data_IF_044234409487
#
_entry.id   IF_044234409487
#
_cell.length_a   1.000
_cell.length_b   1.000
_cell.length_c   1.000
_cell.angle_alpha   90.00
_cell.angle_beta   90.00
_cell.angle_gamma   90.00
#
_symmetry.space_group_name_H-M   'P 1'
#
loop_
_entity.id
_entity.type
_entity.pdbx_description
1 polymer ?
#
# COMPACT_ATOMS: atom_id res chain seq x y z
N UNK A 1 45.26 -35.68 -22.32
CA UNK A 1 45.23 -34.21 -22.21
C UNK A 1 43.93 -34.02 -20.58
N UNK A 2 44.62 -34.07 -19.48
CA UNK A 2 43.80 -34.07 -18.27
C UNK A 2 43.16 -32.45 -18.32
N UNK A 3 41.68 -31.92 -18.01
CA UNK A 3 41.23 -30.94 -18.10
C UNK A 3 40.57 -30.79 -16.75
N UNK A 4 41.58 -29.98 -15.54
CA UNK A 4 41.01 -29.29 -14.42
C UNK A 4 40.28 -28.69 -14.53
N UNK A 5 38.92 -28.92 -13.62
CA UNK A 5 37.77 -28.05 -13.07
C UNK A 5 38.46 -27.02 -11.98
N UNK A 6 38.31 -25.70 -12.35
CA UNK A 6 38.93 -24.46 -11.69
C UNK A 6 36.99 -23.84 -10.99
N UNK A 7 37.05 -24.39 -9.40
CA UNK A 7 35.99 -24.18 -8.70
C UNK A 7 35.97 -22.39 -8.35
N UNK A 8 35.80 -21.25 -9.23
CA UNK A 8 35.37 -20.06 -9.11
C UNK A 8 34.28 -20.41 -8.19
N UNK A 9 34.57 -19.46 -6.79
CA UNK A 9 33.81 -18.71 -5.54
C UNK A 9 33.14 -17.67 -5.98
N UNK A 10 32.01 -17.68 -5.57
CA UNK A 10 30.66 -17.13 -5.95
C UNK A 10 31.31 -15.67 -4.83
N UNK A 11 31.15 -14.19 -5.85
CA UNK A 11 30.74 -13.76 -4.67
C UNK A 11 29.78 -13.05 -3.60
N UNK A 12 30.16 -12.91 -2.26
CA UNK A 12 29.18 -12.68 -1.41
C UNK A 12 28.47 -11.15 -1.78
N UNK A 13 26.99 -11.52 -1.51
CA UNK A 13 26.32 -10.75 -2.29
C UNK A 13 26.35 -9.30 -0.73
N UNK A 14 26.31 -8.28 -1.97
CA UNK A 14 26.51 -6.98 -1.07
C UNK A 14 26.03 -6.67 0.06
N UNK A 15 26.16 -6.54 1.32
CA UNK A 15 25.57 -6.05 2.98
C UNK A 15 25.02 -4.35 2.32
N UNK A 16 23.56 -4.76 2.77
CA UNK A 16 22.61 -3.64 2.83
C UNK A 16 23.00 -2.26 3.61
N UNK A 17 22.89 -1.22 3.48
CA UNK A 17 23.50 -0.07 4.08
C UNK A 17 22.78 -0.56 5.38
N UNK A 18 23.44 -0.33 6.72
CA UNK A 18 22.96 -0.27 8.26
C UNK A 18 22.00 0.82 8.63
N UNK A 19 20.80 1.43 8.63
CA UNK A 19 20.50 2.53 9.07
C UNK A 19 21.37 2.80 10.78
N UNK A 20 21.28 3.77 10.97
CA UNK A 20 21.80 4.16 12.57
C UNK A 20 20.90 3.23 13.51
N UNK A 21 21.27 2.62 14.23
CA UNK A 21 21.16 1.78 15.53
C UNK A 21 19.74 3.28 16.06
N UNK A 22 19.05 2.78 16.39
CA UNK A 22 17.96 3.47 17.37
C UNK A 22 18.11 3.80 18.43
N UNK A 23 18.12 5.15 19.39
CA UNK A 23 18.70 5.44 20.35
C UNK A 23 18.03 4.58 21.43
N UNK A 24 18.25 4.28 22.92
CA UNK A 24 17.49 3.32 23.63
C UNK A 24 15.82 3.98 23.90
N UNK A 25 15.26 3.44 23.89
CA UNK A 25 13.58 4.09 24.31
C UNK A 25 12.51 3.25 25.22
N UNK A 26 12.01 3.70 26.38
CA UNK A 26 11.47 2.94 26.86
C UNK A 26 9.87 2.43 26.51
N UNK A 27 10.14 3.23 25.45
CA UNK A 27 7.92 3.37 24.89
C UNK A 27 7.95 2.75 23.96
N UNK A 28 6.91 1.72 23.67
CA UNK A 28 6.74 0.59 22.59
C UNK A 28 7.08 0.86 21.51
N UNK A 29 7.67 -0.13 20.52
CA UNK A 29 7.79 0.26 19.27
C UNK A 29 6.92 -0.41 18.23
N UNK A 30 5.90 -0.25 17.56
CA UNK A 30 5.12 -1.24 16.52
C UNK A 30 6.33 -1.48 15.26
N UNK A 31 5.77 -2.27 14.35
CA UNK A 31 6.00 -1.95 13.05
C UNK A 31 4.56 -2.89 12.25
N UNK A 32 4.47 -1.93 11.08
CA UNK A 32 3.56 -2.57 9.66
C UNK A 32 4.20 -2.83 8.88
N UNK A 33 4.14 -3.84 7.97
CA UNK A 33 4.68 -3.96 6.80
C UNK A 33 3.17 -4.64 5.87
N UNK A 34 3.24 -3.70 4.99
CA UNK A 34 2.25 -3.98 4.12
C UNK A 34 2.50 -4.32 2.61
N UNK A 35 2.43 -5.42 2.17
CA UNK A 35 2.46 -5.95 0.67
C UNK A 35 1.41 -5.70 -0.40
N UNK A 36 1.65 -5.01 -1.44
CA UNK A 36 0.74 -4.67 -2.10
C UNK A 36 1.21 -5.39 -3.65
N UNK A 37 0.03 -4.91 -4.45
CA UNK A 37 0.63 -5.40 -5.89
C UNK A 37 1.91 -4.95 -6.55
N UNK A 38 2.26 -3.21 -6.11
CA UNK A 38 3.22 -2.81 -6.78
C UNK A 38 4.43 -2.34 -5.69
N UNK A 39 4.32 -2.18 -4.45
CA UNK A 39 5.30 -2.00 -3.57
C UNK A 39 4.97 -2.23 -2.38
N UNK A 40 5.77 -2.92 -1.22
CA UNK A 40 6.22 -3.42 0.07
C UNK A 40 6.37 -1.79 0.68
N UNK A 41 5.59 -1.80 1.85
CA UNK A 41 5.91 -0.75 2.80
C UNK A 41 6.28 -1.36 4.42
N UNK A 42 7.13 -0.81 4.70
CA UNK A 42 7.09 -0.62 6.40
C UNK A 42 6.87 0.83 7.15
N UNK A 43 6.42 0.50 8.21
CA UNK A 43 6.25 1.85 8.91
C UNK A 43 6.63 1.61 10.10
N UNK A 44 7.84 2.03 10.97
CA UNK A 44 8.35 1.90 11.99
C UNK A 44 7.56 3.05 13.37
N UNK A 45 6.37 2.43 14.51
CA UNK A 45 6.58 3.70 14.86
C UNK A 45 6.55 3.53 16.75
N UNK A 46 6.69 4.73 17.56
CA UNK A 46 6.47 4.82 18.81
C UNK A 46 5.57 5.17 19.50
N UNK A 47 4.79 4.71 20.16
CA UNK A 47 3.72 4.54 20.67
C UNK A 47 3.69 5.57 21.95
N UNK A 48 3.08 6.77 21.39
CA UNK A 48 3.20 7.80 22.82
C UNK A 48 2.35 7.21 24.46
N UNK A 49 2.63 8.14 25.07
CA UNK A 49 1.89 7.88 27.08
C UNK A 49 0.27 7.95 26.55
N UNK A 50 0.32 9.33 25.46
CA UNK A 50 -1.44 9.51 25.26
C UNK A 50 -2.15 9.04 24.20
N UNK A 51 -1.53 7.59 23.84
CA UNK A 51 -1.67 6.58 22.71
C UNK A 51 -1.74 7.49 21.36
N UNK A 52 -1.07 8.16 21.25
CA UNK A 52 -0.76 8.84 19.52
C UNK A 52 0.62 7.77 19.61
N UNK A 53 0.92 8.26 18.27
CA UNK A 53 2.18 7.69 17.87
C UNK A 53 3.66 8.25 17.18
N UNK A 54 4.49 8.45 17.09
CA UNK A 54 5.49 8.81 16.22
C UNK A 54 6.05 8.22 15.07
N UNK A 55 5.88 8.50 13.86
CA UNK A 55 6.92 7.51 12.96
C UNK A 55 8.26 7.39 13.50
N UNK A 56 9.28 6.66 13.08
CA UNK A 56 10.52 6.66 13.32
C UNK A 56 11.21 6.17 12.24
N UNK A 57 10.81 5.62 11.09
CA UNK A 57 10.52 4.86 10.29
C UNK A 57 9.92 4.74 9.73
N UNK A 58 9.84 5.05 7.75
CA UNK A 58 9.39 4.57 7.01
C UNK A 58 10.39 3.96 5.71
N UNK A 59 9.75 3.25 5.19
CA UNK A 59 10.56 2.44 3.83
C UNK A 59 9.65 2.06 2.71
N UNK A 60 10.12 2.27 1.63
CA UNK A 60 9.08 1.14 0.52
C UNK A 60 10.00 0.71 -0.71
N UNK A 61 9.25 0.17 -1.17
CA UNK A 61 10.39 -0.85 -2.18
C UNK A 61 9.57 -1.16 -3.17
N UNK A 62 9.68 -2.17 -4.01
CA UNK A 62 8.90 -3.03 -5.14
C UNK A 62 8.93 -4.11 -4.71
N UNK A 63 7.72 -4.86 -4.90
CA UNK A 63 7.48 -5.74 -4.46
C UNK A 63 8.27 -7.09 -4.30
N UNK A 64 8.96 -7.24 -4.01
CA UNK A 64 9.60 -9.04 -4.18
C UNK A 64 9.85 -10.29 -2.76
N UNK A 65 9.89 -11.10 -2.50
CA UNK A 65 10.19 -11.80 -1.56
C UNK A 65 11.66 -11.42 -0.72
N UNK A 66 12.26 -11.41 -1.44
CA UNK A 66 13.48 -11.37 -0.61
C UNK A 66 13.88 -9.66 -0.03
N UNK A 67 12.65 -8.54 -0.13
CA UNK A 67 12.65 -7.37 0.70
C UNK A 67 11.47 -7.18 1.91
N UNK A 68 10.80 -8.51 1.53
CA UNK A 68 9.98 -8.86 3.28
C UNK A 68 11.41 -9.06 4.42
N UNK A 69 12.10 -10.06 4.05
CA UNK A 69 13.27 -10.60 5.06
C UNK A 69 14.29 -9.03 5.33
N UNK A 70 14.53 -7.90 4.38
CA UNK A 70 15.07 -6.44 4.48
C UNK A 70 14.13 -5.61 5.57
N UNK A 71 13.22 -5.70 5.41
CA UNK A 71 11.83 -5.11 6.18
C UNK A 71 11.60 -5.50 7.63
N UNK A 72 11.47 -7.03 7.93
CA UNK A 72 12.14 -7.09 8.90
C UNK A 72 12.96 -7.21 9.78
N UNK A 73 14.32 -7.36 9.04
CA UNK A 73 15.70 -6.57 9.63
C UNK A 73 15.92 -5.41 10.00
N UNK A 74 15.09 -4.42 9.25
CA UNK A 74 15.07 -3.34 9.60
C UNK A 74 14.10 -2.95 10.93
N UNK A 75 12.85 -3.44 11.17
CA UNK A 75 11.90 -3.54 12.11
C UNK A 75 12.58 -4.31 13.36
N UNK A 76 13.56 -5.31 13.11
CA UNK A 76 14.06 -5.63 14.31
C UNK A 76 15.35 -5.27 14.56
N UNK A 77 15.98 -4.21 14.04
CA UNK A 77 17.27 -3.58 14.54
C UNK A 77 16.60 -2.42 14.97
N UNK A 78 14.85 -2.03 15.37
CA UNK A 78 14.29 -0.83 16.21
C UNK A 78 14.25 -1.33 17.08
N UNK A 79 14.12 -2.89 17.47
CA UNK A 79 13.50 -3.70 18.80
C UNK A 79 12.05 -3.56 18.92
N UNK A 80 11.13 -3.81 18.15
CA UNK A 80 9.89 -3.40 18.48
C UNK A 80 9.06 -4.79 19.34
N UNK A 81 8.45 -4.18 19.81
CA UNK A 81 7.79 -4.97 20.83
C UNK A 81 6.56 -6.10 19.63
N UNK A 82 6.18 -5.47 18.71
CA UNK A 82 5.26 -6.19 17.95
C UNK A 82 5.31 -6.00 15.96
N UNK A 83 5.24 -6.61 15.14
CA UNK A 83 5.29 -6.53 14.11
C UNK A 83 4.51 -7.67 13.20
N UNK A 84 3.51 -6.57 13.02
CA UNK A 84 2.13 -6.73 11.81
C UNK A 84 2.40 -6.89 10.37
N UNK A 85 2.50 -8.05 9.91
CA UNK A 85 2.99 -8.03 8.53
C UNK A 85 1.21 -8.59 7.44
N UNK A 86 0.91 -7.66 6.79
CA UNK A 86 -0.58 -7.74 5.50
C UNK A 86 0.04 -8.08 4.18
N UNK A 87 -0.54 -8.88 3.87
CA UNK A 87 -0.79 -8.65 1.90
C UNK A 87 -2.16 -8.42 1.69
N UNK A 88 -2.14 -7.75 0.39
CA UNK A 88 -3.80 -7.73 -0.35
C UNK A 88 -3.45 -8.32 -1.46
N UNK A 89 -4.58 -7.94 -2.27
CA UNK A 89 -5.02 -8.31 -3.63
C UNK A 89 -4.31 -8.94 -4.63
N UNK A 90 -3.02 -8.98 -4.84
CA UNK A 90 -1.95 -9.42 -5.77
C UNK A 90 -1.42 -10.74 -4.49
N UNK A 91 -1.12 -11.14 -3.48
CA UNK A 91 -1.02 -12.18 -3.08
C UNK A 91 -2.50 -13.07 -2.80
N UNK A 92 -3.36 -12.24 -2.17
CA UNK A 92 -4.70 -13.00 -2.13
C UNK A 92 -5.48 -13.62 -3.43
N UNK A 93 -5.21 -12.94 -5.24
CA UNK A 93 -5.55 -13.70 -6.18
C UNK A 93 -4.32 -14.48 -7.10
N UNK A 94 -3.40 -14.62 -6.11
CA UNK A 94 -2.16 -14.55 -7.35
C UNK A 94 -2.78 -16.52 -6.58
N UNK A 95 -2.24 -17.15 -7.78
CA UNK A 95 -2.47 -19.22 -7.70
C UNK A 95 -1.64 -19.51 -6.84
N UNK A 96 -0.51 -19.22 -7.12
CA UNK A 96 0.81 -19.16 -6.26
C UNK A 96 0.99 -17.95 -4.91
N UNK A 97 -0.13 -17.70 -4.27
CA UNK A 97 -0.07 -16.75 -3.00
C UNK A 97 0.17 -17.62 -1.70
N UNK A 98 -0.17 -19.00 -1.44
CA UNK A 98 -0.12 -19.72 -0.37
C UNK A 98 1.40 -19.75 -0.22
N UNK A 99 1.91 -20.33 -1.57
CA UNK A 99 3.43 -20.47 -1.40
C UNK A 99 4.35 -19.36 -1.40
N UNK A 100 3.95 -18.38 -1.33
CA UNK A 100 4.52 -17.12 -0.88
C UNK A 100 4.50 -16.56 0.59
N UNK A 101 3.25 -17.03 1.25
CA UNK A 101 3.45 -16.69 2.21
C UNK A 101 3.86 -18.15 3.38
N UNK A 102 4.11 -18.99 2.69
CA UNK A 102 4.78 -20.32 3.36
C UNK A 102 6.49 -19.86 3.29
N UNK A 103 6.64 -19.61 2.25
CA UNK A 103 8.22 -18.71 1.65
C UNK A 103 8.68 -17.88 2.63
N UNK A 104 7.86 -17.20 2.78
CA UNK A 104 7.80 -15.86 4.02
C UNK A 104 8.21 -15.97 5.63
N UNK A 105 7.43 -17.00 6.33
CA UNK A 105 7.71 -17.77 6.95
C UNK A 105 9.07 -18.50 7.51
N UNK A 106 9.32 -19.65 6.66
CA UNK A 106 10.55 -20.44 5.86
C UNK A 106 11.36 -19.67 6.17
N UNK A 107 12.28 -18.54 5.16
CA UNK A 107 13.19 -17.94 4.54
C UNK A 107 13.28 -16.74 5.08
N UNK A 108 12.35 -16.58 6.25
CA UNK A 108 12.36 -14.99 7.02
C UNK A 108 11.42 -14.68 8.30
N UNK A 109 10.75 -16.12 8.80
CA UNK A 109 10.12 -16.39 9.76
C UNK A 109 9.13 -15.25 9.72
N UNK A 110 8.63 -14.31 9.08
CA UNK A 110 7.35 -13.51 8.96
C UNK A 110 6.38 -14.35 8.64
N UNK A 111 5.41 -13.88 9.77
CA UNK A 111 3.95 -14.30 9.58
C UNK A 111 3.27 -13.69 8.97
N UNK A 112 2.84 -13.77 7.80
CA UNK A 112 1.76 -12.61 6.81
C UNK A 112 0.48 -13.46 6.68
N UNK A 113 -0.26 -12.17 7.11
CA UNK A 113 -1.53 -12.54 7.14
C UNK A 113 -2.31 -12.04 5.78
N UNK A 114 -2.47 -12.73 4.99
CA UNK A 114 -3.73 -12.12 3.55
C UNK A 114 -4.59 -11.40 3.92
N UNK A 115 -5.17 -10.24 4.33
CA UNK A 115 -6.21 -9.91 4.58
C UNK A 115 -7.44 -9.89 3.51
N UNK A 116 -8.85 -9.98 3.74
CA UNK A 116 -9.71 -9.61 2.76
C UNK A 116 -10.03 -8.33 2.68
N UNK A 117 -10.49 -8.21 1.57
CA UNK A 117 -10.60 -6.14 0.80
C UNK A 117 -11.44 -5.33 1.94
N UNK A 118 -12.14 -6.08 3.03
CA UNK A 118 -13.56 -5.49 3.39
C UNK A 118 -12.30 -4.96 4.49
N UNK A 119 -11.37 -5.62 5.31
CA UNK A 119 -10.43 -5.44 5.88
C UNK A 119 -9.40 -4.76 5.60
N UNK A 120 -8.92 -4.42 4.55
CA UNK A 120 -8.04 -3.32 3.68
C UNK A 120 -8.88 -2.15 3.86
N UNK A 121 -10.19 -2.55 3.72
CA UNK A 121 -11.07 -1.10 3.61
C UNK A 121 -11.07 -0.46 4.87
N UNK A 122 -11.55 -1.58 6.12
CA UNK A 122 -11.61 -1.30 7.38
C UNK A 122 -10.62 -0.86 7.89
N UNK A 123 -8.95 -0.69 7.77
CA UNK A 123 -7.79 -0.54 7.89
C UNK A 123 -8.11 0.97 7.09
N UNK A 124 -8.16 1.35 6.34
CA UNK A 124 -7.85 2.45 5.02
C UNK A 124 -8.83 3.66 6.05
N UNK A 125 -10.01 2.99 6.32
CA UNK A 125 -11.08 4.05 7.13
C UNK A 125 -10.56 4.58 8.32
N UNK A 126 -9.80 3.78 8.95
CA UNK A 126 -9.34 3.41 10.67
C UNK A 126 -8.68 4.51 10.37
N UNK A 127 -7.64 4.79 9.62
CA UNK A 127 -6.35 5.41 9.37
C UNK A 127 -7.07 6.90 8.87
N UNK A 128 -8.17 7.04 8.22
CA UNK A 128 -8.67 8.30 7.66
C UNK A 128 -9.82 9.09 8.94
N UNK A 129 -10.21 8.15 9.26
CA UNK A 129 -11.22 8.76 10.51
C UNK A 129 -10.28 9.22 11.98
N UNK A 130 -8.85 8.95 12.18
CA UNK A 130 -7.67 9.72 13.07
C UNK A 130 -7.10 10.56 12.53
N UNK A 131 -6.93 10.81 11.15
CA UNK A 131 -6.32 12.14 10.66
C UNK A 131 -7.44 13.38 10.68
N UNK A 132 -9.35 12.75 10.11
CA UNK A 132 -9.93 13.93 9.82
C UNK A 132 -11.03 14.04 10.35
N UNK A 133 -12.00 15.30 10.78
CA UNK A 133 -12.97 14.75 11.71
C UNK A 133 -13.76 14.76 10.40
N UNK A 134 -14.56 13.71 10.25
CA UNK A 134 -15.91 13.10 9.30
C UNK A 134 -17.53 13.61 9.94
N UNK A 135 -17.25 13.91 11.27
CA UNK A 135 -18.51 14.33 11.52
C UNK A 135 -19.50 15.20 10.74
N UNK A 136 -20.60 15.09 10.94
CA UNK A 136 -21.91 15.31 10.10
C UNK A 136 -21.35 15.45 8.35
N UNK A 137 -20.12 14.00 8.12
CA UNK A 137 -20.49 14.60 6.94
C UNK A 137 -20.67 13.74 6.08
N UNK A 138 -21.17 13.58 5.02
CA UNK A 138 -21.37 12.31 3.56
C UNK A 138 -20.04 12.12 2.65
N UNK A 139 -18.93 11.22 3.47
CA UNK A 139 -17.95 11.14 3.11
C UNK A 139 -17.36 9.61 2.26
N UNK A 140 -16.60 9.70 0.98
CA UNK A 140 -16.01 8.84 0.08
C UNK A 140 -14.70 8.68 0.21
N UNK A 141 -14.32 7.50 1.29
CA UNK A 141 -12.66 7.36 0.88
C UNK A 141 -12.75 6.32 0.08
N UNK A 142 -11.26 6.74 -0.95
CA UNK A 142 -11.32 5.95 -2.18
C UNK A 142 -9.25 5.60 -1.93
N UNK A 143 -9.37 4.04 -2.21
CA UNK A 143 -7.92 4.56 -2.15
C UNK A 143 -7.50 3.71 -3.00
N UNK A 144 -6.80 4.32 -4.01
CA UNK A 144 -6.13 3.46 -4.93
C UNK A 144 -5.08 2.71 -5.31
N UNK A 145 -4.95 1.46 -4.64
CA UNK A 145 -3.73 0.50 -5.09
C UNK A 145 -3.68 0.06 -6.54
N UNK A 146 -2.29 -0.80 -6.41
CA UNK A 146 -1.86 -1.38 -7.91
C UNK A 146 -3.10 -2.55 -8.42
N UNK A 147 -3.64 -3.20 -7.80
CA UNK A 147 -4.12 -4.71 -7.84
C UNK A 147 -6.09 -4.01 -8.14
N UNK A 148 -6.47 -3.72 -6.62
CA UNK A 148 -7.86 -3.01 -6.63
C UNK A 148 -7.62 -1.46 -6.41
N UNK A 149 -9.50 -1.10 -6.15
CA UNK A 149 -9.42 -0.06 -5.62
C UNK A 149 -10.51 0.05 -4.32
N UNK A 150 -10.13 0.60 -3.21
CA UNK A 150 -11.50 0.00 -2.26
C UNK A 150 -12.37 1.55 -1.84
N UNK A 151 -13.56 1.48 -1.99
CA UNK A 151 -14.50 2.79 -2.03
C UNK A 151 -15.30 2.26 -0.72
N UNK A 152 -14.97 3.47 0.44
CA UNK A 152 -15.93 3.24 1.42
C UNK A 152 -16.87 4.37 1.87
N UNK A 153 -18.10 4.26 1.90
CA UNK A 153 -19.17 5.52 1.73
C UNK A 153 -19.37 5.46 3.63
N UNK A 154 -19.43 6.91 3.95
CA UNK A 154 -19.56 7.13 5.44
C UNK A 154 -20.25 8.05 5.37
N UNK A 155 -21.31 8.01 6.62
CA UNK A 155 -22.47 9.21 6.77
C UNK A 155 -22.00 9.41 8.36
N UNK A 156 -21.81 10.97 9.21
CA UNK A 156 -21.39 10.90 9.99
C UNK A 156 -20.73 10.16 10.91
N UNK A 157 -19.03 9.80 10.27
CA UNK A 157 -18.05 8.82 10.70
C UNK A 157 -18.62 7.10 10.97
N UNK A 158 -19.92 6.65 10.28
CA UNK A 158 -19.73 5.58 10.37
C UNK A 158 -20.27 5.24 9.12
N UNK A 159 -19.60 3.88 8.80
CA UNK A 159 -19.34 2.91 7.21
C UNK A 159 -20.79 2.48 7.02
N UNK A 160 -21.43 3.06 5.78
CA UNK A 160 -22.62 2.78 5.49
C UNK A 160 -22.02 1.43 4.30
N UNK A 161 -20.85 1.88 3.48
CA UNK A 161 -20.73 0.70 2.29
C UNK A 161 -19.43 0.67 2.10
N UNK A 162 -18.86 -0.67 1.75
CA UNK A 162 -18.00 -0.71 1.77
C UNK A 162 -17.74 -1.55 -0.45
N UNK A 163 -17.15 -1.43 -0.69
CA UNK A 163 -16.46 -1.85 -2.09
C UNK A 163 -14.84 -1.70 -2.84
N UNK A 164 -14.48 -3.08 -2.97
CA UNK A 164 -13.43 -3.53 -3.26
C UNK A 164 -13.92 -3.94 -4.82
N UNK A 165 -12.69 -2.62 -5.03
CA UNK A 165 -13.19 -3.01 -7.24
C UNK A 165 -11.91 -3.56 -7.49
N UNK A 166 -11.97 -4.52 -8.72
CA UNK A 166 -10.74 -4.43 -9.88
C UNK A 166 -10.28 -3.82 -10.18
N UNK A 167 -9.98 -2.89 -10.12
CA UNK A 167 -9.16 -1.60 -10.90
C UNK A 167 -8.28 -0.73 -10.22
N UNK A 168 -7.69 -1.34 -9.86
CA UNK A 168 -5.94 -0.97 -9.61
C UNK A 168 -5.15 -0.41 -10.85
N UNK A 169 -4.43 0.35 -10.64
CA UNK A 169 -3.15 1.41 -11.76
C UNK A 169 -2.87 0.56 -12.31
N UNK A 170 -1.54 -0.96 -11.86
CA UNK A 170 -0.78 -1.81 -12.59
C UNK A 170 -1.97 -2.56 -13.21
N UNK A 171 -2.97 -2.83 -13.25
CA UNK A 171 -3.83 -3.76 -13.30
C UNK A 171 -4.26 -3.15 -14.58
N UNK A 172 -4.87 -2.28 -14.68
CA UNK A 172 -5.57 -1.72 -15.65
C UNK A 172 -4.57 -1.26 -16.49
N UNK A 173 -3.26 -1.13 -16.31
CA UNK A 173 -1.90 -0.63 -17.50
C UNK A 173 -1.78 -1.48 -18.05
N UNK A 174 -1.79 -2.94 -17.24
CA UNK A 174 -1.33 -4.43 -17.77
C UNK A 174 -2.24 -4.51 -19.11
N UNK A 175 -3.27 -4.31 -18.46
CA UNK A 175 -5.10 -4.70 -19.62
C UNK A 175 -4.75 -3.98 -20.78
N UNK A 176 -4.89 -2.41 -20.43
CA UNK A 176 -5.17 -1.58 -21.85
C UNK A 176 -4.60 -0.86 -22.16
N UNK A 177 -3.02 -0.14 -21.33
CA UNK A 177 -1.84 0.66 -21.79
C UNK A 177 -1.16 -0.56 -22.50
N UNK A 178 -1.20 -0.69 -23.88
CA UNK A 178 -0.63 -1.49 -25.17
C UNK A 178 0.22 -0.47 -25.65
N UNK A 179 0.76 0.93 -25.71
CA UNK A 179 0.87 1.65 -26.41
C UNK A 179 1.47 2.79 -25.76
N UNK A 180 2.35 3.61 -26.01
CA UNK A 180 2.05 5.32 -25.34
C UNK A 180 2.83 6.28 -26.64
N UNK A 181 1.88 7.03 -26.57
CA UNK A 181 0.44 7.38 -26.23
C UNK A 181 -0.54 6.57 -26.27
N UNK A 182 -1.70 6.83 -25.21
CA UNK A 182 -2.51 5.55 -25.17
C UNK A 182 -3.35 5.67 -26.83
N UNK A 183 -3.69 4.64 -27.18
CA UNK A 183 -4.82 4.91 -28.44
C UNK A 183 -5.79 4.88 -28.18
N UNK A 184 -7.02 5.72 -28.75
CA UNK A 184 -8.62 6.08 -28.31
C UNK A 184 -8.97 5.47 -28.39
N UNK A 185 -9.01 4.45 -28.87
CA UNK A 185 -9.73 3.00 -28.76
C UNK A 185 -9.63 2.09 -27.43
N UNK A 186 -8.26 1.95 -27.29
CA UNK A 186 -7.89 1.64 -25.89
C UNK A 186 -8.33 2.51 -24.67
N UNK A 187 -8.46 3.88 -24.75
CA UNK A 187 -8.46 4.73 -23.27
C UNK A 187 -10.18 4.33 -23.53
N UNK A 188 -11.09 4.42 -24.54
CA UNK A 188 -12.78 4.65 -24.52
C UNK A 188 -13.06 3.26 -23.67
N UNK A 189 -12.08 1.88 -24.25
CA UNK A 189 -12.61 0.69 -23.51
C UNK A 189 -12.20 0.60 -21.88
N UNK A 190 -10.83 1.61 -21.61
CA UNK A 190 -10.53 1.46 -20.48
C UNK A 190 -11.42 2.11 -19.20
N UNK A 191 -12.31 3.39 -19.99
CA UNK A 191 -13.03 4.30 -19.24
C UNK A 191 -14.50 3.32 -19.11
N UNK A 192 -14.99 3.11 -20.35
CA UNK A 192 -16.28 1.54 -20.20
C UNK A 192 -16.24 0.68 -18.95
N UNK A 193 -14.76 0.39 -19.19
CA UNK A 193 -14.92 -0.91 -18.03
C UNK A 193 -14.75 -0.22 -16.58
N UNK A 194 -14.16 1.18 -16.27
CA UNK A 194 -14.36 1.51 -15.05
C UNK A 194 -16.02 1.92 -14.39
N UNK A 195 -15.98 2.81 -15.61
CA UNK A 195 -17.59 3.11 -15.39
C UNK A 195 -18.70 1.67 -14.75
N UNK A 196 -18.25 0.73 -15.56
CA UNK A 196 -19.03 -0.35 -15.97
C UNK A 196 -18.77 -1.35 -14.31
N UNK A 197 -17.36 -0.86 -14.15
CA UNK A 197 -17.25 -1.90 -12.92
C UNK A 197 -17.90 -0.86 -11.72
N UNK A 198 -17.83 0.12 -11.71
CA UNK A 198 -18.38 0.87 -10.50
C UNK A 198 -19.56 0.84 -10.52
N UNK A 199 -20.24 0.94 -11.65
CA UNK A 199 -21.55 0.88 -11.32
C UNK A 199 -22.71 -0.29 -10.76
N UNK A 200 -22.00 -1.26 -11.73
CA UNK A 200 -22.08 -3.11 -11.30
C UNK A 200 -21.84 -3.06 -9.63
N UNK A 201 -20.83 -2.63 -8.73
CA UNK A 201 -20.56 -2.64 -7.84
C UNK A 201 -21.00 -2.36 -6.85
N UNK A 202 -21.37 -0.85 -6.70
CA UNK A 202 -21.39 0.43 -5.91
C UNK A 202 -23.59 0.58 -6.48
N UNK A 203 -23.68 -0.09 -7.30
CA UNK A 203 -24.89 0.62 -7.35
C UNK A 203 -25.56 1.88 -7.17
N UNK A 204 -26.72 1.72 -6.73
CA UNK A 204 -27.50 3.00 -6.48
C UNK A 204 -26.70 3.75 -4.87
N UNK A 205 -25.70 4.21 -4.91
CA UNK A 205 -25.24 4.05 -3.33
C UNK A 205 -26.05 5.31 -2.54
N UNK A 206 -25.78 4.91 -0.97
CA UNK A 206 -26.28 5.31 -0.19
C UNK A 206 -26.45 6.60 -0.19
N UNK A 207 -25.94 7.78 -0.41
CA UNK A 207 -25.84 9.14 -0.87
C UNK A 207 -24.71 9.04 -1.78
N UNK A 208 -24.71 10.89 -1.91
CA UNK A 208 -23.78 11.34 -2.94
C UNK A 208 -22.99 12.31 -1.65
N UNK A 209 -21.82 11.62 -2.29
CA UNK A 209 -20.73 11.65 -1.57
C UNK A 209 -20.09 13.34 -1.29
N UNK A 210 -20.39 14.39 -0.33
CA UNK A 210 -20.13 15.74 -0.10
C UNK A 210 -18.35 15.92 -0.29
N UNK A 211 -17.67 15.11 0.20
CA UNK A 211 -16.55 15.17 0.27
C UNK A 211 -15.54 13.94 -0.21
N UNK A 212 -14.52 13.69 -0.99
CA UNK A 212 -13.65 12.65 -1.23
C UNK A 212 -12.81 12.50 -1.03
N UNK A 213 -11.88 11.61 0.00
CA UNK A 213 -10.74 11.22 0.72
C UNK A 213 -9.84 10.36 -0.32
N UNK A 214 -9.17 11.21 -0.99
CA UNK A 214 -8.69 10.14 -2.00
C UNK A 214 -6.99 9.32 -0.91
N UNK A 215 -6.77 8.15 -1.27
CA UNK A 215 -5.55 7.62 -0.54
C UNK A 215 -4.58 6.66 -1.73
N UNK A 216 -3.34 6.33 -1.34
CA UNK A 216 -2.75 5.60 -2.17
C UNK A 216 -1.54 6.36 -3.21
N UNK A 217 -0.96 5.68 -3.59
CA UNK A 217 0.22 6.37 -4.51
C UNK A 217 -0.14 6.99 -5.72
N UNK A 218 -1.39 7.03 -6.18
CA UNK A 218 -1.80 7.56 -7.69
C UNK A 218 -2.50 8.96 -6.94
N UNK A 219 -3.09 9.13 -6.04
CA UNK A 219 -3.30 10.20 -5.01
C UNK A 219 -2.58 11.13 -4.93
N UNK A 220 -1.27 11.00 -4.23
CA UNK A 220 -0.13 11.28 -3.76
C UNK A 220 0.63 11.70 -5.37
N UNK A 221 0.76 11.04 -6.00
CA UNK A 221 1.65 11.67 -6.89
C UNK A 221 0.34 12.82 -8.01
N UNK A 222 -0.71 12.65 -8.22
CA UNK A 222 -1.45 13.88 -8.89
C UNK A 222 -1.43 15.13 -8.18
N UNK A 223 -1.21 15.06 -6.57
CA UNK A 223 -1.30 16.27 -5.66
C UNK A 223 0.22 16.97 -6.25
N UNK A 224 1.53 16.21 -6.40
CA UNK A 224 2.66 16.75 -5.92
C UNK A 224 2.79 16.69 -7.87
N UNK A 225 2.21 16.71 -8.58
CA UNK A 225 2.11 17.10 -10.19
C UNK A 225 1.15 18.47 -10.40
N UNK A 226 0.17 18.47 -9.40
CA UNK A 226 -0.82 19.43 -9.15
C UNK A 226 -0.38 20.93 -8.64
N UNK A 227 0.44 20.69 -7.50
CA UNK A 227 1.91 21.14 -7.02
C UNK A 227 2.55 21.95 -7.66
N UNK A 228 3.43 20.92 -8.43
CA UNK A 228 4.07 21.85 -9.42
C UNK A 228 4.39 22.34 -10.43
N UNK A 229 2.94 21.62 -10.76
CA UNK A 229 2.21 23.09 -11.94
C UNK A 229 2.11 24.32 -11.58
N UNK A 230 1.78 24.39 -10.30
CA UNK A 230 0.84 26.07 -10.07
C UNK A 230 2.06 26.77 -8.98
N UNK A 231 2.73 26.00 -8.68
CA UNK A 231 3.38 26.34 -7.09
C UNK A 231 5.03 26.11 -7.42
N UNK A 232 5.36 25.63 -8.77
CA UNK A 232 6.95 25.36 -8.95
C UNK A 232 7.61 24.64 -7.96
N UNK A 233 7.12 23.92 -7.22
CA UNK A 233 7.82 23.28 -6.02
C UNK A 233 6.50 21.96 -5.17
N UNK A 234 7.36 20.63 -5.16
CA UNK A 234 6.59 19.96 -4.35
C UNK A 234 6.99 20.50 -2.91
N UNK A 235 5.78 20.22 -1.85
CA UNK A 235 6.13 19.96 -0.43
C UNK A 235 5.81 18.80 0.58
N UNK A 236 4.21 18.77 -0.29
CA UNK A 236 3.82 17.53 0.95
C UNK A 236 2.42 17.73 0.24
N UNK A 237 2.39 15.85 0.18
CA UNK A 237 1.09 15.68 -0.62
C UNK A 237 0.00 15.52 0.27
N UNK A 238 0.43 15.75 1.02
CA UNK A 238 -0.45 15.32 2.60
C UNK A 238 -1.51 16.91 2.95
N UNK A 239 -3.21 16.27 2.98
CA UNK A 239 -3.81 17.49 3.12
C UNK A 239 -4.17 17.99 1.76
N UNK A 240 -3.93 17.85 0.95
CA UNK A 240 -3.91 18.64 -0.81
C UNK A 240 -5.36 18.57 -1.34
N UNK A 241 -5.93 19.88 -1.63
CA UNK A 241 -6.74 19.66 -1.79
C UNK A 241 -7.28 20.33 -3.20
N UNK A 242 -7.85 19.54 -3.95
CA UNK A 242 -7.87 20.07 -5.52
C UNK A 242 -9.17 21.63 -5.82
#
# INVERSE_FOLDING_TARGET
MTATATTGAHPAAPTAPTKPAAQPSTLPRLAAIDIGTNSIRLVVAEVQPDGTYRVLDEDREMTRLGRVGRMKAIADGFGVAELRTIATAAVREAANGRDFVSEAWRRHRVRLEVVPAEEEARLAFRSVTRHYDLDDQLTAIVDIGGGSTEVILAAGGLVEQVVSLPLGAVRLAERYCKSDPLRQKHWKALRRTIDQTIADAIGKPPFAAEVMIGSGGTFTNLAEMAQAERDGKVTTARDYQF
#
